data_IF_482202662094
#
_entry.id   IF_482202662094
#
_cell.length_a   1.000
_cell.length_b   1.000
_cell.length_c   1.000
_cell.angle_alpha   90.00
_cell.angle_beta   90.00
_cell.angle_gamma   90.00
#
_symmetry.space_group_name_H-M   'P 1'
#
loop_
_entity.id
_entity.type
_entity.pdbx_description
1 polymer ?
#
# COMPACT_ATOMS: atom_id res chain seq x y z
N UNK A 1 9.56 12.34 9.89
CA UNK A 1 9.84 10.73 10.41
C UNK A 1 9.07 9.87 9.79
N UNK A 2 8.79 8.96 9.31
CA UNK A 2 7.68 7.78 9.21
C UNK A 2 6.80 7.48 10.46
N UNK A 3 7.19 7.06 11.05
CA UNK A 3 6.38 6.56 12.46
C UNK A 3 6.95 5.89 13.21
N UNK A 4 6.83 6.56 14.49
CA UNK A 4 7.55 5.89 15.71
C UNK A 4 7.06 4.58 15.80
N UNK A 5 8.23 3.73 16.85
CA UNK A 5 7.79 2.37 17.47
C UNK A 5 6.41 1.79 18.02
N UNK A 6 6.29 3.15 18.32
CA UNK A 6 4.72 3.28 19.54
C UNK A 6 3.85 3.44 18.62
N UNK A 7 3.71 4.08 17.39
CA UNK A 7 2.62 3.96 16.27
C UNK A 7 1.86 2.69 15.90
N UNK A 8 0.80 2.96 15.20
CA UNK A 8 -0.14 1.83 15.21
C UNK A 8 -1.29 2.44 14.34
N UNK A 9 -1.91 1.39 13.51
CA UNK A 9 -3.19 2.23 12.12
C UNK A 9 -3.72 2.64 12.80
N UNK A 10 -4.48 3.32 12.50
CA UNK A 10 -6.10 3.94 12.73
C UNK A 10 -7.12 2.57 12.50
N UNK A 11 -8.41 2.40 13.38
CA UNK A 11 -8.96 1.59 13.75
C UNK A 11 -9.85 1.50 12.12
N UNK A 12 -10.54 0.16 11.27
CA UNK A 12 -11.33 0.02 10.00
C UNK A 12 -12.63 1.01 10.72
N UNK A 13 -13.07 1.64 9.48
CA UNK A 13 -14.58 2.28 9.97
C UNK A 13 -15.08 1.28 9.62
N UNK A 14 -16.74 1.50 9.99
CA UNK A 14 -17.86 0.37 10.60
C UNK A 14 -17.50 -0.93 11.08
N UNK A 15 -18.21 -1.94 11.31
CA UNK A 15 -18.40 -3.34 12.15
C UNK A 15 -16.84 -3.90 11.35
N UNK A 16 -16.52 -4.65 12.64
CA UNK A 16 -15.02 -4.84 12.06
C UNK A 16 -15.44 -6.41 12.54
N UNK A 17 -15.04 -7.46 11.13
CA UNK A 17 -15.60 -8.67 10.73
C UNK A 17 -14.40 -9.76 11.74
N UNK A 18 -14.26 -10.77 11.51
CA UNK A 18 -13.60 -11.85 12.03
C UNK A 18 -12.00 -12.55 11.40
N UNK A 19 -11.14 -12.17 11.77
CA UNK A 19 -10.04 -12.52 11.00
C UNK A 19 -9.68 -14.27 10.78
N UNK A 20 -9.77 -14.99 10.46
CA UNK A 20 -9.82 -16.38 9.89
C UNK A 20 -8.35 -16.72 10.26
N UNK A 21 -7.38 -16.26 9.74
CA UNK A 21 -5.95 -16.82 9.80
C UNK A 21 -4.93 -15.55 9.49
N UNK A 22 -3.64 -15.27 10.42
CA UNK A 22 -2.67 -14.11 10.55
C UNK A 22 -1.61 -15.01 10.35
N UNK A 23 -0.26 -14.96 9.70
CA UNK A 23 1.15 -15.56 9.89
C UNK A 23 1.82 -15.09 8.89
N UNK A 24 3.37 -15.62 9.06
CA UNK A 24 4.48 -15.43 7.81
C UNK A 24 4.31 -16.22 6.60
N UNK A 25 4.21 -15.57 5.47
CA UNK A 25 4.36 -16.67 4.59
C UNK A 25 5.78 -16.15 3.54
N UNK A 26 6.34 -17.54 3.14
CA UNK A 26 7.33 -17.33 2.42
C UNK A 26 6.81 -17.66 1.13
N UNK A 27 7.03 -16.63 0.07
CA UNK A 27 6.79 -16.55 -1.44
C UNK A 27 8.33 -17.01 -1.60
N UNK A 28 8.22 -17.46 -3.48
CA UNK A 28 8.93 -17.32 -4.41
C UNK A 28 9.06 -16.61 -5.04
N UNK A 29 9.96 -15.10 -5.90
CA UNK A 29 9.35 -14.62 -6.79
C UNK A 29 9.88 -15.65 -7.87
N UNK A 30 9.99 -14.84 -9.02
CA UNK A 30 10.58 -15.43 -10.47
C UNK A 30 12.21 -15.52 -10.80
N UNK A 31 12.40 -14.65 -9.72
CA UNK A 31 14.21 -15.05 -10.09
C UNK A 31 14.97 -16.63 -8.91
N UNK A 32 13.46 -16.87 -8.18
CA UNK A 32 13.85 -17.86 -7.37
C UNK A 32 13.99 -17.34 -5.94
N UNK A 33 14.18 -16.04 -5.48
CA UNK A 33 14.39 -15.63 -4.39
C UNK A 33 13.21 -15.34 -3.41
N UNK A 34 13.64 -15.94 -1.87
CA UNK A 34 12.35 -15.71 -0.97
C UNK A 34 11.82 -14.28 -0.93
N UNK A 35 10.78 -14.33 -0.42
CA UNK A 35 9.97 -12.99 -0.26
C UNK A 35 9.35 -13.29 0.90
N UNK A 36 9.83 -12.36 1.65
CA UNK A 36 8.80 -12.36 3.05
C UNK A 36 7.53 -11.75 3.19
N UNK A 37 7.07 -12.10 3.43
CA UNK A 37 5.27 -11.71 3.94
C UNK A 37 4.57 -12.03 5.04
N UNK A 38 3.76 -11.18 5.35
CA UNK A 38 3.25 -11.37 6.27
C UNK A 38 1.20 -11.54 5.48
N UNK A 39 0.80 -12.31 6.19
CA UNK A 39 -0.61 -12.57 5.47
C UNK A 39 -2.22 -12.30 6.87
N UNK A 40 -2.99 -11.52 6.30
CA UNK A 40 -4.10 -12.11 6.56
C UNK A 40 -5.53 -12.46 5.91
N UNK A 41 -6.31 -13.13 6.36
CA UNK A 41 -7.20 -13.87 5.87
C UNK A 41 -9.01 -13.43 6.32
N UNK A 42 -9.52 -12.97 6.24
CA UNK A 42 -10.60 -12.54 6.62
C UNK A 42 -11.31 -14.03 6.85
N UNK A 43 -12.85 -14.43 7.84
CA UNK A 43 -13.70 -14.97 7.80
C UNK A 43 -14.61 -15.01 6.42
N UNK A 44 -14.82 -13.93 6.25
CA UNK A 44 -16.12 -13.56 4.93
C UNK A 44 -15.35 -12.90 3.83
N UNK A 45 -14.39 -13.45 2.69
CA UNK A 45 -13.92 -12.04 2.35
C UNK A 45 -14.68 -12.12 0.88
N UNK A 46 -14.55 -10.74 0.87
CA UNK A 46 -15.37 -10.30 -0.50
C UNK A 46 -15.21 -10.31 -1.64
N UNK A 47 -13.98 -11.26 -2.08
CA UNK A 47 -13.33 -11.13 -3.28
C UNK A 47 -11.86 -9.83 -3.48
N UNK A 48 -11.86 -9.01 -2.45
CA UNK A 48 -10.54 -8.07 -2.86
C UNK A 48 -9.63 -8.81 -1.90
N UNK A 49 -8.38 -8.51 -2.79
CA UNK A 49 -7.28 -8.67 -2.08
C UNK A 49 -6.09 -7.18 -1.96
N UNK A 50 -5.58 -7.18 -1.15
CA UNK A 50 -4.40 -5.64 -1.22
C UNK A 50 -2.69 -6.60 -0.55
N UNK A 51 -1.88 -6.10 -1.78
CA UNK A 51 -0.28 -6.05 -1.22
C UNK A 51 -0.25 -4.80 -0.56
N UNK A 52 0.47 -5.05 0.61
CA UNK A 52 0.94 -3.57 1.61
C UNK A 52 2.06 -3.45 1.02
N UNK A 53 2.06 -2.24 0.81
CA UNK A 53 3.27 -1.96 0.67
C UNK A 53 3.91 -0.58 1.54
N UNK A 54 4.64 -1.52 2.47
CA UNK A 54 5.24 -0.36 3.42
C UNK A 54 6.09 0.66 3.04
N UNK A 55 6.32 1.52 4.14
CA UNK A 55 7.71 2.54 4.48
C UNK A 55 8.43 1.91 4.57
N UNK A 56 9.64 2.78 4.63
CA UNK A 56 10.83 2.22 5.08
C UNK A 56 11.19 1.28 6.15
N UNK A 57 10.36 0.79 6.87
CA UNK A 57 10.02 0.23 8.20
C UNK A 57 10.09 -1.21 7.86
N UNK A 58 9.93 -1.74 6.52
CA UNK A 58 9.47 -2.90 6.33
C UNK A 58 8.36 -3.24 6.84
N UNK A 59 8.07 -5.38 7.17
CA UNK A 59 6.95 -5.69 7.69
C UNK A 59 6.91 -5.44 9.29
N UNK A 60 7.05 -4.24 9.27
CA UNK A 60 7.33 -3.75 10.87
C UNK A 60 5.31 -3.85 11.27
N UNK A 61 5.34 -4.10 12.73
CA UNK A 61 4.15 -4.60 13.31
C UNK A 61 2.85 -3.45 12.81
N UNK A 62 3.26 -2.51 12.99
CA UNK A 62 2.26 -1.18 12.42
C UNK A 62 1.78 -1.86 10.82
N UNK A 63 2.20 -2.33 10.05
CA UNK A 63 2.00 -2.82 8.89
C UNK A 63 1.25 -4.45 9.09
N UNK A 64 1.38 -5.06 10.16
CA UNK A 64 0.88 -6.50 10.51
C UNK A 64 -0.32 -5.91 10.86
N UNK A 65 -0.38 -5.17 11.73
CA UNK A 65 -2.11 -4.97 12.29
C UNK A 65 -2.64 -4.21 11.59
N UNK A 66 -1.98 -3.41 10.49
CA UNK A 66 -2.84 -2.56 9.45
C UNK A 66 -3.39 -3.82 8.40
N UNK A 67 -2.71 -4.83 8.18
CA UNK A 67 -3.16 -6.13 7.41
C UNK A 67 -4.53 -6.91 8.03
N UNK A 68 -4.51 -6.59 9.65
CA UNK A 68 -5.37 -6.89 10.51
C UNK A 68 -6.73 -6.31 10.31
N UNK A 69 -6.58 -4.83 10.29
CA UNK A 69 -7.54 -3.69 9.77
C UNK A 69 -8.44 -4.23 8.23
N UNK A 70 -7.65 -4.65 7.79
CA UNK A 70 -7.68 -5.28 6.14
C UNK A 70 -8.73 -6.17 6.20
N UNK A 71 -8.08 -7.49 6.77
CA UNK A 71 -8.96 -8.62 6.95
C UNK A 71 -10.31 -8.73 7.68
N UNK A 72 -10.49 -7.29 9.11
CA UNK A 72 -11.56 -6.79 9.31
C UNK A 72 -12.95 -6.21 8.85
N UNK A 73 -11.81 -5.67 7.41
CA UNK A 73 -13.24 -5.29 6.20
C UNK A 73 -13.19 -6.07 5.73
N UNK A 74 -13.24 -7.31 5.55
CA UNK A 74 -13.44 -8.66 4.54
C UNK A 74 -12.38 -8.54 3.73
N UNK A 75 -11.11 -8.01 3.48
CA UNK A 75 -9.89 -7.88 2.31
C UNK A 75 -9.01 -8.86 3.04
N UNK A 76 -8.56 -9.67 2.04
CA UNK A 76 -7.11 -10.51 2.45
C UNK A 76 -6.33 -9.97 2.03
N UNK A 77 -5.12 -9.57 2.65
CA UNK A 77 -4.03 -8.63 3.03
C UNK A 77 -3.26 -9.59 3.15
N UNK A 78 -1.75 -9.04 2.24
CA UNK A 78 -0.56 -9.60 2.15
C UNK A 78 0.56 -8.05 2.43
N UNK A 79 1.20 -7.90 3.42
CA UNK A 79 2.07 -7.34 3.88
C UNK A 79 3.78 -7.47 3.25
N UNK A 80 4.28 -6.96 2.00
CA UNK A 80 5.38 -6.95 1.37
C UNK A 80 6.59 -6.78 2.78
N UNK A 81 7.74 -7.32 2.69
CA UNK A 81 9.11 -6.67 3.26
C UNK A 81 9.79 -6.61 2.11
N UNK A 82 10.23 -5.31 1.25
CA UNK A 82 11.50 -5.49 0.58
C UNK A 82 12.91 -6.02 0.86
N UNK A 83 13.33 -5.99 2.18
CA UNK A 83 14.59 -6.52 3.07
C UNK A 83 14.78 -7.66 3.03
N UNK A 84 13.73 -8.82 2.68
CA UNK A 84 14.61 -10.25 2.37
C UNK A 84 15.96 -10.56 1.93
N UNK A 85 15.96 -9.90 1.00
CA UNK A 85 17.22 -10.02 -0.08
C UNK A 85 18.88 -9.60 0.19
N UNK A 86 18.48 -8.05 1.53
CA UNK A 86 19.54 -7.26 1.91
C UNK A 86 19.25 -7.00 3.29
N UNK A 87 18.65 -7.19 3.96
CA UNK A 87 19.09 -7.30 5.53
C UNK A 87 19.54 -8.37 5.97
N UNK A 88 20.23 -8.49 6.65
CA UNK A 88 21.16 -9.55 7.86
C UNK A 88 19.99 -10.38 8.67
N UNK A 89 18.95 -10.11 8.87
CA UNK A 89 17.95 -10.54 9.61
C UNK A 89 16.35 -10.20 9.24
N UNK A 90 16.09 -11.15 9.82
CA UNK A 90 14.26 -10.48 9.06
C UNK A 90 13.47 -10.02 10.02
N UNK A 91 13.94 -9.13 11.04
CA UNK A 91 13.80 -8.59 12.28
C UNK A 91 12.93 -7.14 11.74
N UNK A 92 11.78 -6.57 12.36
CA UNK A 92 11.29 -5.15 11.57
C UNK A 92 11.41 -4.51 12.45
N UNK A 93 11.63 -4.55 13.93
CA UNK A 93 12.12 -3.71 15.22
C UNK A 93 12.66 -2.43 15.55
N UNK A 94 12.33 -2.13 16.38
CA UNK A 94 13.69 -1.40 17.31
C UNK A 94 15.03 -1.57 16.77
N UNK A 95 16.12 -0.43 15.97
CA UNK A 95 17.29 -0.67 15.16
C UNK A 95 17.03 -1.17 14.35
N UNK A 96 15.84 -1.30 13.27
CA UNK A 96 16.40 -1.55 11.95
C UNK A 96 16.72 -0.29 11.28
N UNK A 97 17.52 -0.01 10.37
CA UNK A 97 17.98 1.37 10.04
C UNK A 97 16.97 0.99 8.40
N UNK A 98 15.69 1.28 8.39
CA UNK A 98 14.86 0.81 7.23
C UNK A 98 15.42 2.45 6.01
N UNK A 99 15.89 3.37 6.43
CA UNK A 99 16.72 4.35 5.57
C UNK A 99 18.07 3.76 4.54
N UNK A 100 18.95 3.57 5.27
CA UNK A 100 20.06 2.48 5.14
C UNK A 100 19.63 1.39 4.11
N UNK A 101 18.56 0.54 4.06
CA UNK A 101 17.96 -0.33 3.41
C UNK A 101 17.45 -0.10 2.39
N UNK A 102 16.45 1.12 2.64
CA UNK A 102 15.86 1.53 1.58
C UNK A 102 16.65 2.17 -0.09
N UNK A 103 18.08 2.72 0.69
CA UNK A 103 18.87 3.01 -0.64
C UNK A 103 19.47 1.98 -1.21
N UNK A 104 19.46 0.81 -0.52
CA UNK A 104 19.87 -0.34 -1.45
C UNK A 104 18.84 -1.31 -2.11
N UNK A 105 17.56 -0.79 -2.44
CA UNK A 105 16.34 -1.62 -2.79
C UNK A 105 16.47 -1.46 -4.37
N UNK A 106 16.57 -2.29 -5.13
CA UNK A 106 16.34 -2.42 -6.68
C UNK A 106 15.22 -2.76 -7.16
N UNK A 107 14.76 -1.48 -7.84
CA UNK A 107 13.30 -1.40 -8.67
C UNK A 107 12.84 -2.62 -8.96
N UNK A 108 13.63 -3.85 -9.69
CA UNK A 108 12.95 -4.46 -10.56
C UNK A 108 12.55 -6.05 -9.98
N UNK A 109 13.51 -6.01 -9.04
CA UNK A 109 13.30 -7.26 -7.51
C UNK A 109 12.13 -6.56 -6.84
N UNK A 110 12.00 -5.27 -6.34
CA UNK A 110 10.98 -5.21 -5.98
C UNK A 110 9.60 -5.18 -6.75
N UNK A 111 9.76 -4.80 -7.32
CA UNK A 111 8.18 -5.24 -9.13
C UNK A 111 8.41 -7.20 -9.13
N UNK A 112 9.18 -7.58 -9.03
CA UNK A 112 9.18 -9.04 -8.95
C UNK A 112 8.56 -9.81 -7.67
N UNK A 113 8.98 -9.35 -6.18
CA UNK A 113 8.62 -9.18 -5.27
C UNK A 113 7.05 -9.23 -5.51
N UNK A 114 6.65 -7.95 -5.69
CA UNK A 114 4.81 -7.57 -5.71
C UNK A 114 4.09 -8.58 -7.10
N UNK A 115 4.81 -8.75 -7.72
CA UNK A 115 4.09 -9.78 -8.80
C UNK A 115 4.08 -11.59 -8.45
N UNK A 116 4.83 -11.86 -7.31
CA UNK A 116 4.64 -13.07 -6.35
C UNK A 116 3.92 -12.84 -4.99
N UNK A 117 3.51 -11.36 -4.61
CA UNK A 117 2.60 -11.26 -3.57
C UNK A 117 1.21 -11.23 -4.90
N UNK A 118 0.97 -10.71 -5.75
CA UNK A 118 -0.44 -10.64 -6.45
C UNK A 118 -0.36 -12.35 -7.14
N UNK A 119 0.29 -12.50 -7.65
CA UNK A 119 0.18 -14.42 -8.13
C UNK A 119 -0.39 -15.17 -6.47
N UNK A 120 -0.15 -14.90 -5.61
CA UNK A 120 -0.55 -15.36 -4.36
C UNK A 120 -1.98 -15.35 -4.20
N UNK A 121 -2.06 -13.74 -4.14
CA UNK A 121 -3.44 -13.51 -3.64
C UNK A 121 -4.13 -14.44 -4.70
N UNK A 122 -4.11 -14.15 -5.75
CA UNK A 122 -4.97 -15.00 -6.81
C UNK A 122 -4.98 -16.63 -6.60
N UNK A 123 -3.79 -16.78 -5.99
CA UNK A 123 -3.97 -18.27 -6.25
C UNK A 123 -4.44 -18.97 -4.58
N UNK A 124 -5.23 -17.52 -4.10
CA UNK A 124 -6.53 -17.75 -2.81
C UNK A 124 -7.82 -17.60 -3.14
N UNK A 125 -7.65 -17.36 -4.47
CA UNK A 125 -8.96 -17.12 -4.86
C UNK A 125 -9.96 -15.59 -4.94
N UNK A 126 -8.78 -14.29 -4.59
CA UNK A 126 -9.06 -13.68 -4.34
C UNK A 126 -9.77 -12.68 -6.29
N UNK A 127 -10.15 -12.42 -6.71
CA UNK A 127 -11.02 -11.83 -7.88
C UNK A 127 -10.13 -10.56 -7.96
N UNK A 128 -10.51 -9.50 -7.29
CA UNK A 128 -9.56 -8.32 -7.68
C UNK A 128 -8.39 -7.72 -6.68
N UNK A 129 -7.52 -7.58 -7.12
CA UNK A 129 -6.41 -7.04 -6.65
C UNK A 129 -5.69 -5.66 -6.56
N UNK A 130 -5.12 -5.45 -5.37
CA UNK A 130 -4.94 -3.71 -5.15
C UNK A 130 -3.51 -3.75 -4.79
N UNK A 131 -2.76 -2.34 -4.60
CA UNK A 131 -1.76 -2.19 -4.06
C UNK A 131 -2.29 -0.76 -3.03
N UNK A 132 -1.94 -1.03 -1.67
CA UNK A 132 -1.86 -0.29 -0.80
C UNK A 132 -0.47 0.29 -0.02
N UNK A 133 -0.19 1.70 -0.64
CA UNK A 133 0.98 1.70 -0.49
C UNK A 133 1.56 3.14 0.68
N UNK A 134 2.68 2.81 1.45
CA UNK A 134 2.78 4.42 2.29
C UNK A 134 4.62 4.84 2.21
N UNK A 135 4.69 6.10 2.61
CA UNK A 135 5.72 6.88 2.32
C UNK A 135 6.65 5.96 1.04
N UNK A 136 7.22 5.44 0.77
CA UNK A 136 8.39 4.53 -0.18
C UNK A 136 7.52 3.52 -0.85
N UNK A 137 6.47 2.99 0.03
CA UNK A 137 5.48 1.91 -0.18
C UNK A 137 4.35 2.84 -1.44
N UNK A 138 4.79 4.13 -0.98
CA UNK A 138 3.18 4.80 -1.98
C UNK A 138 3.77 5.00 -2.88
N UNK A 139 4.83 5.47 -3.36
CA UNK A 139 5.63 5.81 -4.49
C UNK A 139 5.61 4.33 -5.54
N UNK A 140 6.08 3.38 -4.71
CA UNK A 140 5.84 1.96 -5.53
C UNK A 140 4.80 1.62 -5.52
N UNK A 141 3.98 2.15 -5.12
CA UNK A 141 2.08 1.79 -5.34
C UNK A 141 1.34 2.22 -6.88
N UNK A 142 2.03 3.60 -6.40
CA UNK A 142 1.19 3.82 -8.28
C UNK A 142 2.13 3.98 -8.88
N UNK A 143 3.58 3.34 -9.13
CA UNK A 143 4.47 2.97 -9.78
C UNK A 143 4.14 1.66 -10.68
N UNK A 144 3.06 0.74 -10.02
CA UNK A 144 2.39 -0.56 -10.27
C UNK A 144 1.39 -0.58 -11.22
N UNK A 145 0.89 0.76 -11.01
CA UNK A 145 0.18 0.92 -12.51
C UNK A 145 0.61 1.04 -14.06
N UNK A 146 1.72 1.35 -14.01
CA UNK A 146 2.44 1.07 -14.95
C UNK A 146 2.97 -0.57 -15.15
N UNK A 147 3.23 -0.89 -13.97
CA UNK A 147 4.00 -2.55 -14.31
C UNK A 147 3.42 -3.88 -13.35
N UNK A 148 2.34 -3.27 -13.49
CA UNK A 148 1.35 -4.51 -13.02
C UNK A 148 -0.13 -4.52 -13.72
N UNK A 149 0.11 -5.03 -14.81
CA UNK A 149 -1.24 -4.60 -15.09
C UNK A 149 -2.81 -5.46 -14.92
N UNK A 150 -2.46 -6.49 -13.88
CA UNK A 150 -3.32 -7.74 -13.37
C UNK A 150 -4.19 -6.64 -12.10
N UNK A 151 -3.64 -5.52 -11.67
CA UNK A 151 -4.20 -4.68 -10.69
C UNK A 151 -5.37 -4.33 -11.10
N UNK A 152 -7.05 -3.99 -10.14
CA UNK A 152 -8.06 -3.33 -10.25
C UNK A 152 -7.47 -1.79 -9.87
N UNK A 153 -6.78 -1.42 -8.91
CA UNK A 153 -6.17 0.08 -8.38
C UNK A 153 -5.27 -0.06 -7.86
N UNK A 154 -4.21 1.01 -7.71
CA UNK A 154 -3.17 1.38 -7.02
C UNK A 154 -3.02 2.63 -5.97
N UNK A 155 -3.03 2.32 -5.18
CA UNK A 155 -3.55 2.99 -3.37
C UNK A 155 -2.12 3.62 -2.70
N UNK A 156 -2.01 4.57 -2.73
CA UNK A 156 -0.45 5.48 -2.45
C UNK A 156 -1.04 6.52 -1.23
N UNK A 157 -0.13 6.57 0.31
CA UNK A 157 -0.50 7.84 0.96
C UNK A 157 1.05 8.32 0.97
N UNK A 158 0.93 9.72 0.96
CA UNK A 158 2.03 10.44 1.10
C UNK A 158 3.55 10.17 0.43
N UNK A 159 3.24 9.54 -0.79
CA UNK A 159 4.40 9.06 -1.32
C UNK A 159 5.54 10.11 -2.06
N UNK A 160 6.31 9.81 -2.30
CA UNK A 160 6.92 11.41 -3.09
C UNK A 160 7.53 11.09 -4.39
N UNK A 161 6.26 11.89 -5.47
CA UNK A 161 6.11 11.72 -6.60
C UNK A 161 7.29 11.14 -7.69
N UNK A 162 8.63 12.33 -7.49
CA UNK A 162 9.69 12.07 -8.05
C UNK A 162 10.19 10.72 -7.89
N UNK A 163 10.11 9.34 -7.11
CA UNK A 163 10.29 7.82 -7.35
C UNK A 163 9.57 6.89 -8.07
N UNK A 164 8.31 7.57 -8.83
CA UNK A 164 7.37 6.71 -9.83
C UNK A 164 7.22 7.75 -11.15
N UNK A 165 7.81 9.25 -11.18
CA UNK A 165 6.96 10.43 -12.03
C UNK A 165 7.64 9.72 -13.44
N UNK A 166 8.08 9.46 -13.82
CA UNK A 166 9.04 8.70 -15.27
C UNK A 166 8.60 7.32 -15.93
N UNK A 167 7.43 6.83 -15.23
CA UNK A 167 6.38 5.97 -15.33
C UNK A 167 4.97 6.17 -15.46
N UNK A 168 5.07 7.79 -15.28
CA UNK A 168 3.53 8.30 -16.11
C UNK A 168 2.99 8.04 -16.85
N UNK A 169 3.85 7.91 -18.15
CA UNK A 169 3.04 7.51 -19.57
C UNK A 169 3.20 6.17 -19.56
N UNK A 170 3.38 5.46 -18.88
CA UNK A 170 2.99 3.46 -18.91
C UNK A 170 1.76 3.39 -17.90
N UNK A 171 1.17 4.48 -17.06
CA UNK A 171 0.13 4.06 -15.86
C UNK A 171 -0.90 3.86 -16.47
N UNK A 172 -1.75 2.75 -16.34
CA UNK A 172 -3.02 2.52 -16.66
C UNK A 172 -4.08 1.88 -15.46
N UNK A 173 -3.87 1.65 -14.59
CA UNK A 173 -4.63 0.85 -13.64
C UNK A 173 -5.22 2.47 -12.74
N UNK A 174 -6.14 2.52 -12.35
CA UNK A 174 -6.62 3.45 -11.51
C UNK A 174 -5.95 3.82 -10.54
N UNK A 175 -5.53 5.08 -9.56
CA UNK A 175 -4.71 5.66 -8.92
C UNK A 175 -5.83 6.01 -7.58
N UNK A 176 -5.57 5.93 -6.56
CA UNK A 176 -5.70 7.17 -5.55
C UNK A 176 -4.59 7.78 -4.78
N UNK A 177 -4.04 8.77 -4.96
CA UNK A 177 -3.04 9.19 -4.46
C UNK A 177 -3.97 10.17 -3.32
N UNK A 178 -3.12 10.03 -2.07
CA UNK A 178 -3.65 10.17 -0.36
C UNK A 178 -2.51 11.23 0.19
N UNK A 179 -2.37 12.68 -0.38
CA UNK A 179 -1.42 13.77 -0.12
C UNK A 179 -1.46 14.21 1.46
N UNK A 180 -0.11 14.37 1.97
CA UNK A 180 0.02 14.92 3.32
C UNK A 180 0.34 16.52 2.90
N UNK A 181 -0.26 17.64 3.68
CA UNK A 181 -0.32 19.02 3.50
C UNK A 181 0.29 19.96 3.97
N UNK A 182 1.13 18.61 5.21
CA UNK A 182 2.04 19.85 6.27
C UNK A 182 3.34 18.65 6.25
N UNK A 183 3.78 18.11 4.79
CA UNK A 183 5.00 17.56 4.61
C UNK A 183 6.19 18.06 4.35
N UNK A 184 7.02 17.31 5.17
CA UNK A 184 8.48 17.77 4.84
C UNK A 184 9.36 16.67 3.81
N UNK A 185 8.36 15.89 3.47
CA UNK A 185 9.09 15.11 2.15
C UNK A 185 8.88 15.14 0.46
N UNK A 186 7.76 15.53 0.59
CA UNK A 186 6.68 15.94 -0.15
C UNK A 186 6.44 17.31 -0.29
N UNK A 187 6.67 18.32 -0.98
CA UNK A 187 5.89 19.73 -0.99
C UNK A 187 4.56 19.67 -1.78
N UNK A 188 3.77 20.79 -1.25
CA UNK A 188 2.21 20.88 -1.64
C UNK A 188 2.58 20.89 -3.66
N UNK A 189 3.42 21.72 -3.73
CA UNK A 189 3.79 22.19 -4.96
C UNK A 189 4.26 21.03 -5.66
N UNK A 190 4.64 20.17 -5.32
CA UNK A 190 4.96 18.67 -6.01
C UNK A 190 3.78 17.90 -6.06
N UNK A 191 3.26 17.89 -5.55
CA UNK A 191 1.35 17.00 -5.13
C UNK A 191 0.99 17.50 -6.17
N UNK A 192 0.78 18.76 -6.35
CA UNK A 192 -0.48 18.94 -6.99
C UNK A 192 0.20 19.04 -8.89
N UNK A 193 1.08 19.27 -8.86
CA UNK A 193 1.85 19.02 -10.10
C UNK A 193 2.11 17.68 -10.57
N UNK A 194 2.28 16.49 -9.33
CA UNK A 194 2.12 15.21 -9.83
C UNK A 194 0.53 14.95 -10.00
N UNK A 195 -0.34 15.58 -9.75
CA UNK A 195 -1.92 15.21 -9.61
C UNK A 195 -2.10 15.76 -11.36
N UNK A 196 -1.67 17.13 -11.79
CA UNK A 196 -1.57 17.94 -13.36
C UNK A 196 -1.04 16.68 -14.19
N UNK A 197 0.04 16.18 -14.05
CA UNK A 197 1.13 15.27 -15.21
C UNK A 197 0.47 14.30 -15.25
N UNK A 198 -0.16 13.27 -13.85
CA UNK A 198 -1.35 12.14 -14.34
C UNK A 198 -2.41 12.74 -15.27
N UNK A 199 -3.06 13.44 -14.91
CA UNK A 199 -4.20 14.62 -15.57
C UNK A 199 -4.03 14.66 -17.14
N UNK A 200 -3.19 15.32 -17.44
CA UNK A 200 -2.07 15.64 -18.58
C UNK A 200 -1.65 14.08 -19.31
N UNK A 201 -1.07 12.93 -18.89
CA UNK A 201 -0.97 11.88 -19.60
C UNK A 201 -2.43 11.59 -19.81
N UNK A 202 -3.54 11.67 -19.30
CA UNK A 202 -4.63 10.61 -19.15
C UNK A 202 -5.28 9.52 -18.24
N UNK A 203 -4.18 9.71 -17.17
CA UNK A 203 -4.22 8.54 -16.31
C UNK A 203 -5.34 8.56 -15.43
N UNK A 204 -6.02 7.52 -15.12
CA UNK A 204 -7.17 7.73 -13.95
C UNK A 204 -6.83 7.58 -12.42
N UNK A 205 -7.68 9.02 -12.35
CA UNK A 205 -6.89 9.17 -10.84
C UNK A 205 -7.81 9.84 -9.91
N UNK A 206 -8.00 9.38 -8.19
CA UNK A 206 -8.29 10.47 -7.68
C UNK A 206 -6.97 11.01 -6.54
N UNK A 207 -7.38 12.32 -6.80
CA UNK A 207 -6.11 13.36 -6.01
C UNK A 207 -7.06 13.73 -4.76
N UNK A 208 -6.85 13.21 -3.40
CA UNK A 208 -7.05 14.19 -2.07
C UNK A 208 -5.29 14.48 -1.39
N UNK A 209 -5.46 15.95 -1.53
CA UNK A 209 -4.33 16.37 -0.65
C UNK A 209 -5.58 16.70 0.92
N UNK A 210 -4.34 16.43 2.26
CA UNK A 210 -4.90 16.45 3.75
C UNK A 210 -4.11 17.88 4.26
N UNK A 211 -4.79 19.21 4.28
CA UNK A 211 -4.34 20.18 4.44
C UNK A 211 -3.82 20.09 6.27
N UNK A 212 -2.55 20.92 6.47
CA UNK A 212 -2.37 20.36 7.93
C UNK A 212 -1.81 19.13 8.23
N UNK A 213 -2.22 17.56 7.33
CA UNK A 213 -1.24 16.94 7.86
C UNK A 213 0.07 16.60 7.88
N UNK A 214 0.66 15.97 8.69
CA UNK A 214 2.27 15.33 8.64
C UNK A 214 2.50 14.55 7.49
N UNK A 215 3.52 14.37 7.45
CA UNK A 215 4.03 13.38 6.08
C UNK A 215 2.87 11.53 6.99
N UNK A 216 2.65 11.50 8.13
CA UNK A 216 2.55 9.76 8.25
C UNK A 216 1.22 10.10 9.40
N UNK A 217 0.50 11.16 8.53
CA UNK A 217 -0.69 11.99 9.37
C UNK A 217 -1.81 9.92 9.26
N UNK A 218 -1.52 8.88 8.74
CA UNK A 218 -2.65 7.86 8.77
C UNK A 218 -1.83 7.05 9.97
N UNK A 219 -1.84 7.18 10.98
CA UNK A 219 -1.45 7.12 12.67
C UNK A 219 -2.21 7.06 13.67
N UNK A 220 -3.21 5.80 14.02
CA UNK A 220 -4.05 6.03 15.02
C UNK A 220 -2.99 6.76 16.57
N UNK A 221 -2.24 6.64 16.54
CA UNK A 221 -1.37 7.48 17.74
C UNK A 221 -1.58 8.91 18.04
N UNK A 222 -2.09 9.40 16.65
CA UNK A 222 -2.03 11.01 16.23
C UNK A 222 -3.46 11.41 16.42
N UNK A 223 -3.83 12.04 17.75
CA UNK A 223 -5.42 12.36 18.13
C UNK A 223 -5.94 13.54 17.29
N UNK A 224 -4.58 14.46 16.83
CA UNK A 224 -5.13 15.64 15.68
C UNK A 224 -5.19 15.51 14.47
N UNK A 225 -5.07 14.11 14.20
CA UNK A 225 -4.99 13.55 12.76
C UNK A 225 -6.34 12.64 12.75
N UNK A 226 -7.09 12.05 13.92
CA UNK A 226 -7.99 11.22 13.95
C UNK A 226 -8.73 11.23 12.42
N UNK A 227 -9.11 12.54 12.22
CA UNK A 227 -10.41 12.75 11.33
C UNK A 227 -9.73 12.62 9.56
N UNK A 228 -8.79 13.12 9.77
CA UNK A 228 -7.72 12.55 8.75
C UNK A 228 -7.50 11.29 8.20
N UNK A 229 -6.86 10.51 9.29
CA UNK A 229 -6.81 9.19 9.05
C UNK A 229 -8.04 8.63 8.78
N UNK A 230 -9.05 8.91 9.63
CA UNK A 230 -10.36 8.26 9.32
C UNK A 230 -11.09 8.34 8.11
N UNK A 231 -11.04 9.57 7.70
CA UNK A 231 -10.98 9.63 6.20
C UNK A 231 -10.45 9.19 5.14
N UNK A 232 -9.46 9.22 5.51
CA UNK A 232 -8.61 8.43 4.45
C UNK A 232 -9.02 6.81 4.38
N UNK A 233 -8.92 6.27 5.31
CA UNK A 233 -9.69 4.92 5.16
C UNK A 233 -10.73 4.38 4.72
N UNK A 234 -12.03 5.88 5.04
CA UNK A 234 -12.97 5.01 4.37
C UNK A 234 -12.99 5.40 2.38
N UNK A 235 -12.24 6.72 2.42
CA UNK A 235 -11.44 6.72 0.64
C UNK A 235 -10.84 5.18 0.39
N UNK A 236 -9.81 4.96 1.32
CA UNK A 236 -9.11 3.59 1.00
C UNK A 236 -10.31 2.48 0.67
N UNK A 237 -11.37 2.25 1.51
CA UNK A 237 -12.29 0.85 1.31
C UNK A 237 -13.74 1.47 0.80
N UNK A 238 -13.80 2.73 0.05
CA UNK A 238 -14.52 3.03 -0.87
C UNK A 238 -14.28 2.56 -2.38
N UNK A 239 -12.66 2.92 -2.51
CA UNK A 239 -12.56 2.79 -3.85
C UNK A 239 -12.18 1.05 -4.44
N UNK A 240 -11.71 0.36 -3.34
CA UNK A 240 -11.89 -1.24 -3.19
C UNK A 240 -12.80 -1.82 -3.64
N UNK A 241 -13.91 -1.42 -3.28
CA UNK A 241 -15.47 -1.55 -3.50
C UNK A 241 -15.98 -1.16 -4.60
N UNK A 242 -15.96 -0.14 -4.68
CA UNK A 242 -16.08 0.41 -6.29
C UNK A 242 -15.99 -0.72 -7.36
N UNK A 243 -15.01 -0.93 -7.37
CA UNK A 243 -14.25 -1.21 -8.54
C UNK A 243 -14.17 -2.97 -8.51
N UNK A 244 -14.32 -3.26 -7.12
CA UNK A 244 -14.60 -4.71 -6.83
C UNK A 244 -16.46 -4.99 -7.22
N UNK A 245 -17.44 -4.15 -7.27
CA UNK A 245 -18.58 -4.30 -7.80
C UNK A 245 -18.93 -4.00 -9.23
N UNK A 246 -17.89 -3.18 -9.62
CA UNK A 246 -17.96 -2.98 -11.39
C UNK A 246 -17.17 -4.35 -11.80
N UNK A 247 -16.42 -5.12 -11.32
CA UNK A 247 -16.32 -6.52 -11.78
C UNK A 247 -17.05 -7.27 -11.77
N UNK A 248 -18.02 -7.33 -11.08
CA UNK A 248 -19.14 -8.56 -11.01
C UNK A 248 -19.69 -8.66 -11.62
N UNK A 249 -20.59 -6.80 -12.20
CA UNK A 249 -21.30 -6.52 -13.29
C UNK A 249 -20.96 -6.64 -14.52
N UNK A 250 -19.58 -6.53 -14.84
CA UNK A 250 -19.12 -6.28 -16.34
C UNK A 250 -19.48 -8.16 -17.07
N UNK A 251 -20.22 -8.15 -18.09
CA UNK A 251 -19.64 -9.64 -19.07
C UNK A 251 -18.73 -10.09 -19.23
N UNK A 252 -18.59 -11.34 -18.78
CA UNK A 252 -17.50 -12.14 -18.92
C UNK A 252 -17.53 -12.46 -20.54
#
# INVERSE_FOLDING_TARGET
MCHADDSRPPAPPGPSGEVASAGEVHLTSADGARVLTYQTVPAQPTGAGVVLLPDVRGAHEFYRDLARGFAEAGVVAVVLDYYGRIAADDARGPGFDGFAHAARLDRDLVLSNVRAAVDHLLALGVTEAFTVGFCLGGAISWGQSALEPRLADAIGFYGRPAECRELIPRMRVPLLVLAAGADQLTTVEDNFAFDRELAEAGVPHEFRLYEGAPHSFFDGALPDQADNAADAWRRVLAFIAEHSREAACAPR
#
